data_IF_531619198323
#
_entry.id   IF_531619198323
#
_cell.length_a   1.000
_cell.length_b   1.000
_cell.length_c   1.000
_cell.angle_alpha   90.00
_cell.angle_beta   90.00
_cell.angle_gamma   90.00
#
_symmetry.space_group_name_H-M   'P 1'
#
loop_
_entity.id
_entity.type
_entity.pdbx_description
1 polymer ?
#
# COMPACT_ATOMS: atom_id res chain seq x y z
N UNK A 1 -7.96 4.74 10.63
CA UNK A 1 -6.86 5.91 11.02
C UNK A 1 -7.34 6.52 11.66
N UNK A 2 -6.96 7.39 12.31
CA UNK A 2 -7.36 8.60 12.92
C UNK A 2 -7.78 9.84 11.50
N UNK A 3 -8.52 10.51 11.60
CA UNK A 3 -9.20 11.66 10.11
C UNK A 3 -8.72 12.73 11.10
N UNK A 4 -7.90 13.75 10.00
CA UNK A 4 -7.60 15.00 10.73
C UNK A 4 -8.54 16.29 9.50
N UNK A 5 -9.31 17.01 10.56
CA UNK A 5 -9.58 17.88 9.10
C UNK A 5 -8.50 18.46 8.15
N UNK A 6 -6.98 18.88 8.43
CA UNK A 6 -6.42 19.52 8.04
C UNK A 6 -5.53 18.37 7.04
N UNK A 7 -6.16 17.54 6.70
CA UNK A 7 -5.72 16.29 5.78
C UNK A 7 -7.10 15.46 5.63
N UNK A 8 -8.09 16.32 4.84
CA UNK A 8 -9.28 15.24 4.20
C UNK A 8 -9.14 14.11 3.77
N UNK A 9 -9.64 12.74 3.41
CA UNK A 9 -9.76 11.58 2.68
C UNK A 9 -9.57 11.91 1.47
N UNK A 10 -9.03 11.57 0.09
CA UNK A 10 -9.40 11.85 -0.89
C UNK A 10 -9.46 10.83 -1.56
N UNK A 11 -10.98 10.02 -1.90
CA UNK A 11 -10.67 8.77 -2.92
C UNK A 11 -9.90 8.76 -3.73
N UNK A 12 -10.15 9.23 -4.88
CA UNK A 12 -9.48 9.74 -5.97
C UNK A 12 -7.79 9.59 -6.25
N UNK A 13 -7.49 10.56 -5.23
CA UNK A 13 -6.21 10.50 -4.99
C UNK A 13 -5.72 8.88 -4.08
N UNK A 14 -6.64 8.22 -4.03
CA UNK A 14 -6.11 7.05 -3.24
C UNK A 14 -6.07 5.48 -3.85
N UNK A 15 -7.26 6.16 -4.81
CA UNK A 15 -7.30 4.89 -5.83
C UNK A 15 -5.67 5.04 -6.80
N UNK A 16 -5.65 5.85 -7.53
CA UNK A 16 -4.42 6.72 -8.07
C UNK A 16 -3.12 6.11 -7.44
N UNK A 17 -3.13 6.33 -6.05
CA UNK A 17 -1.56 6.23 -4.61
C UNK A 17 -1.93 4.42 -5.54
N UNK A 18 -3.03 3.73 -4.66
CA UNK A 18 -2.97 2.63 -4.71
C UNK A 18 -2.55 1.86 -6.14
N UNK A 19 -2.70 2.29 -7.05
CA UNK A 19 -2.82 1.90 -8.39
C UNK A 19 -1.12 1.62 -8.64
N UNK A 20 -0.76 2.54 -8.32
CA UNK A 20 0.99 3.05 -8.27
C UNK A 20 1.64 1.64 -7.79
N UNK A 21 1.21 1.31 -6.22
CA UNK A 21 2.25 0.38 -5.58
C UNK A 21 1.62 -0.92 -6.12
N UNK A 22 3.64 -1.21 -5.75
CA UNK A 22 3.84 -2.74 -6.30
C UNK A 22 3.40 -3.54 -5.24
N UNK A 23 3.25 -3.04 -4.25
CA UNK A 23 3.46 -4.07 -2.70
C UNK A 23 2.53 -3.67 -2.13
N UNK A 24 2.22 -4.51 -0.41
CA UNK A 24 1.18 -3.92 0.22
C UNK A 24 1.82 -4.69 1.65
N UNK A 25 1.00 -4.69 2.79
CA UNK A 25 1.69 -5.46 3.88
C UNK A 25 0.36 -5.93 4.02
N UNK A 26 -0.43 -7.11 4.34
CA UNK A 26 -1.04 -8.25 5.40
C UNK A 26 -0.65 -8.14 6.55
N UNK A 27 -1.94 -8.07 7.31
CA UNK A 27 -2.31 -7.86 8.77
C UNK A 27 -3.05 -8.94 9.25
N UNK A 28 -2.73 -9.83 9.32
CA UNK A 28 -3.40 -11.16 10.40
C UNK A 28 -3.39 -11.62 11.62
N UNK A 29 -4.30 -11.39 12.45
CA UNK A 29 -4.49 -11.55 13.68
C UNK A 29 -5.07 -12.85 14.09
N UNK A 30 -4.51 -14.13 14.61
CA UNK A 30 -4.92 -15.15 14.78
C UNK A 30 -5.72 -15.10 16.03
N UNK A 31 -6.90 -15.82 16.79
CA UNK A 31 -7.39 -15.93 17.63
C UNK A 31 -6.19 -16.24 18.92
N UNK A 32 -6.48 -14.91 20.12
CA UNK A 32 -5.18 -15.15 21.10
C UNK A 32 -3.80 -15.30 20.75
N UNK A 33 -3.29 -14.76 19.53
CA UNK A 33 -1.88 -14.42 19.35
C UNK A 33 -1.63 -12.82 18.91
N UNK A 34 -0.56 -12.83 18.56
CA UNK A 34 0.19 -11.80 18.36
C UNK A 34 0.00 -11.28 16.50
N UNK A 35 -0.18 -10.61 15.57
CA UNK A 35 -0.45 -10.25 14.55
C UNK A 35 0.45 -10.69 13.41
N UNK A 36 0.21 -11.22 12.78
CA UNK A 36 1.61 -11.71 11.26
C UNK A 36 1.00 -11.23 10.39
N UNK A 37 2.56 -10.46 10.27
CA UNK A 37 2.70 -9.14 9.00
C UNK A 37 3.87 -9.92 7.81
N UNK A 38 3.12 -9.87 6.47
CA UNK A 38 4.05 -10.27 5.13
C UNK A 38 3.50 -9.06 4.58
N UNK A 39 5.47 -8.76 3.76
CA UNK A 39 4.66 -8.02 2.50
C UNK A 39 4.40 -8.30 1.29
N UNK A 40 3.75 -8.11 0.63
CA UNK A 40 3.47 -8.93 -0.52
C UNK A 40 3.14 -7.94 -1.79
N UNK A 41 2.96 -8.51 -2.92
CA UNK A 41 2.46 -7.97 -4.06
C UNK A 41 1.60 -8.17 -3.95
N UNK A 42 0.50 -7.34 -4.93
CA UNK A 42 -0.91 -7.50 -4.93
C UNK A 42 -1.77 -7.03 -6.58
N UNK A 43 -2.79 -7.91 -6.64
CA UNK A 43 -3.66 -6.63 -7.70
C UNK A 43 -4.76 -6.38 -6.85
N UNK A 44 -5.45 -5.53 -7.11
CA UNK A 44 -6.65 -4.73 -6.89
C UNK A 44 -7.89 -4.67 -8.05
N UNK A 45 -8.45 -4.93 -7.89
CA UNK A 45 -10.05 -4.81 -9.01
C UNK A 45 -10.95 -4.62 -8.08
N UNK A 46 -11.15 -3.64 -8.61
CA UNK A 46 -12.73 -3.27 -7.63
C UNK A 46 -12.57 -3.28 -6.70
N UNK A 47 -13.36 -4.24 -5.31
CA UNK A 47 -13.40 -4.10 -4.42
C UNK A 47 -12.55 -5.43 -3.67
N UNK A 48 -11.77 -6.01 -4.83
CA UNK A 48 -11.04 -7.48 -4.25
C UNK A 48 -9.96 -6.90 -4.40
N UNK A 49 -8.90 -7.68 -3.52
CA UNK A 49 -7.01 -7.81 -3.54
C UNK A 49 -7.08 -9.15 -3.47
N UNK A 50 -6.05 -9.35 -4.39
CA UNK A 50 -5.44 -11.14 -4.77
C UNK A 50 -3.76 -10.60 -4.43
N UNK A 51 -3.58 -11.64 -3.55
CA UNK A 51 -2.13 -11.75 -3.26
C UNK A 51 -1.90 -13.58 -2.96
N UNK A 52 -0.27 -13.56 -2.96
CA UNK A 52 -0.44 -14.95 -2.94
C UNK A 52 0.98 -14.94 -2.08
N UNK A 53 1.23 -15.91 -1.38
CA UNK A 53 2.21 -16.31 -0.15
C UNK A 53 2.27 -17.77 -0.45
N UNK A 54 3.75 -18.32 0.59
CA UNK A 54 4.36 -19.74 0.27
C UNK A 54 3.18 -19.89 2.01
N UNK A 55 2.93 -21.78 1.38
CA UNK A 55 1.99 -21.77 2.96
C UNK A 55 2.59 -21.63 4.50
N UNK A 56 4.16 -21.91 4.20
CA UNK A 56 5.04 -21.68 5.42
C UNK A 56 4.62 -20.79 6.20
N UNK A 57 4.16 -19.08 4.94
CA UNK A 57 4.29 -17.84 5.81
C UNK A 57 2.50 -18.00 7.10
N UNK A 58 3.34 -17.56 7.90
CA UNK A 58 2.65 -17.37 9.00
C UNK A 58 0.96 -16.75 9.25
N UNK A 59 1.10 -15.83 8.23
CA UNK A 59 0.32 -14.83 7.97
C UNK A 59 -1.12 -15.84 7.05
N UNK A 60 -0.38 -17.25 6.17
CA UNK A 60 -1.47 -17.89 5.76
C UNK A 60 -2.40 -18.48 6.71
N UNK A 61 -1.50 -19.67 8.05
CA UNK A 61 -2.23 -20.31 8.95
C UNK A 61 -3.16 -19.01 9.47
N UNK A 62 -2.99 -17.71 10.00
CA UNK A 62 -3.62 -16.55 10.84
C UNK A 62 -4.49 -16.02 9.74
N UNK A 63 -4.81 -15.89 8.84
CA UNK A 63 -5.69 -15.84 7.51
C UNK A 63 -7.20 -16.88 7.80
N UNK A 64 -6.68 -18.35 7.75
CA UNK A 64 -7.42 -19.11 7.85
C UNK A 64 -7.82 -19.56 9.24
N UNK A 65 -7.28 -19.06 10.40
CA UNK A 65 -8.26 -19.04 11.51
C UNK A 65 -9.15 -17.61 11.96
N UNK A 66 -8.96 -17.03 11.06
CA UNK A 66 -9.57 -15.53 11.31
C UNK A 66 -9.88 -14.98 9.98
N UNK A 67 -10.15 -14.70 9.71
CA UNK A 67 -10.45 -14.22 7.87
C UNK A 67 -10.28 -12.62 7.62
N UNK A 68 -10.96 -11.84 8.80
CA UNK A 68 -10.76 -10.68 8.87
C UNK A 68 -9.36 -10.37 9.22
N UNK A 69 -9.45 -9.49 8.52
CA UNK A 69 -7.99 -9.10 7.94
C UNK A 69 -7.81 -7.52 7.69
N UNK A 70 -6.39 -6.83 7.74
CA UNK A 70 -5.87 -5.56 7.50
C UNK A 70 -4.97 -5.77 6.31
N UNK A 71 -5.31 -5.23 5.33
CA UNK A 71 -4.40 -5.05 3.69
C UNK A 71 -3.92 -3.22 4.06
N UNK A 72 -2.76 -3.17 3.79
CA UNK A 72 -2.18 -1.79 4.31
C UNK A 72 -1.20 -1.63 3.13
N UNK A 73 -1.55 -0.03 2.60
CA UNK A 73 -0.59 0.32 1.34
C UNK A 73 -0.04 2.07 2.01
N UNK A 74 1.29 1.91 1.92
CA UNK A 74 1.89 3.06 2.56
C UNK A 74 3.21 3.14 1.65
N UNK A 75 3.39 4.48 1.61
CA UNK A 75 4.70 5.31 1.33
C UNK A 75 5.06 6.15 1.75
N UNK A 76 6.38 6.39 2.86
CA UNK A 76 7.11 7.18 3.16
C UNK A 76 7.68 8.28 1.86
N UNK A 77 7.07 9.22 2.09
CA UNK A 77 7.57 10.41 1.40
C UNK A 77 9.17 11.21 2.04
N UNK A 78 8.65 12.08 3.32
CA UNK A 78 10.09 12.73 3.68
C UNK A 78 9.87 13.14 5.05
N UNK A 79 10.96 13.66 5.91
CA UNK A 79 10.70 14.39 7.18
C UNK A 79 11.05 16.40 6.46
N UNK A 80 10.28 16.85 7.37
CA UNK A 80 10.46 18.33 7.01
C UNK A 80 11.08 19.13 8.51
N UNK A 81 12.09 19.54 9.24
CA UNK A 81 12.25 19.81 10.12
C UNK A 81 11.11 21.43 10.17
N UNK A 82 11.07 21.13 11.60
CA UNK A 82 10.50 22.77 12.21
C UNK A 82 10.61 24.01 11.38
N UNK A 83 12.06 24.15 11.41
CA UNK A 83 12.59 25.45 10.92
C UNK A 83 12.01 25.44 9.85
N UNK A 84 11.73 24.83 8.97
CA UNK A 84 11.33 25.22 7.09
C UNK A 84 10.00 26.31 7.33
N UNK A 85 9.07 26.08 8.63
CA UNK A 85 7.55 26.67 8.88
C UNK A 85 7.88 27.76 9.87
N UNK A 86 8.48 27.41 10.93
CA UNK A 86 8.52 28.20 12.17
C UNK A 86 9.84 27.54 13.50
N UNK A 87 10.56 28.68 13.29
CA UNK A 87 12.19 28.59 14.01
C UNK A 87 11.63 28.38 15.27
N UNK A 88 10.76 28.24 16.11
CA UNK A 88 10.35 28.56 17.64
C UNK A 88 9.37 27.24 17.68
N UNK A 89 8.47 27.07 16.93
CA UNK A 89 7.48 26.27 17.06
C UNK A 89 8.32 24.42 16.75
N UNK A 90 8.67 24.00 17.55
CA UNK A 90 8.99 22.21 17.63
C UNK A 90 8.17 21.74 17.31
N UNK A 91 6.30 21.61 16.77
CA UNK A 91 5.59 20.73 16.68
C UNK A 91 5.05 20.74 15.06
N UNK A 92 5.57 22.09 14.29
CA UNK A 92 5.73 21.95 13.19
C UNK A 92 6.61 21.21 12.36
N UNK A 93 7.75 20.50 13.09
CA UNK A 93 8.39 19.31 12.52
C UNK A 93 7.16 18.07 12.28
N UNK A 94 7.28 17.74 11.14
CA UNK A 94 6.35 16.46 10.52
C UNK A 94 7.10 15.72 9.57
N UNK A 95 6.17 14.43 9.52
CA UNK A 95 6.36 13.43 8.73
C UNK A 95 5.65 13.43 7.17
N UNK A 96 5.52 13.31 6.54
CA UNK A 96 5.21 13.21 5.35
C UNK A 96 4.93 11.73 5.08
N UNK A 97 3.63 11.38 4.64
CA UNK A 97 3.19 10.18 4.27
C UNK A 97 1.92 9.88 3.25
N UNK A 98 1.84 9.10 2.67
CA UNK A 98 0.14 8.51 2.34
C UNK A 98 0.08 7.38 3.01
N UNK A 99 -1.21 6.55 3.13
CA UNK A 99 -1.77 5.45 3.16
C UNK A 99 -2.69 5.35 3.22
N UNK A 100 -2.83 4.01 2.78
CA UNK A 100 -4.42 3.79 2.63
C UNK A 100 -4.48 1.87 3.81
N UNK A 101 -5.97 2.30 4.41
CA UNK A 101 -5.90 0.64 5.16
C UNK A 101 -6.96 0.23 4.86
N UNK A 102 -7.07 -1.00 3.94
CA UNK A 102 -8.37 -2.05 3.98
C UNK A 102 -8.67 -2.95 4.96
N UNK A 103 -10.01 -2.70 5.67
CA UNK A 103 -10.69 -3.56 6.32
C UNK A 103 -10.86 -4.67 4.94
N UNK A 104 -10.69 -5.79 5.44
CA UNK A 104 -10.92 -7.03 4.74
C UNK A 104 -11.63 -8.15 4.75
N UNK A 105 -12.06 -8.84 4.25
CA UNK A 105 -12.36 -10.55 4.47
C UNK A 105 -12.12 -11.49 3.69
N UNK A 106 -10.90 -12.46 4.07
CA UNK A 106 -10.44 -13.43 2.91
C UNK A 106 -11.88 -14.47 2.78
N UNK A 107 -12.40 -14.08 1.14
CA UNK A 107 -13.11 -14.98 0.92
C UNK A 107 -12.93 -15.85 0.20
N UNK A 108 -11.75 -16.20 -0.46
CA UNK A 108 -11.30 -17.05 -0.87
C UNK A 108 -9.92 -17.58 -0.04
N UNK A 109 -9.18 -18.47 0.04
CA UNK A 109 -8.20 -19.04 0.13
C UNK A 109 -7.88 -20.81 0.02
N UNK A 110 -7.13 -20.57 -1.40
CA UNK A 110 -6.68 -22.03 -2.04
C UNK A 110 -5.17 -22.28 -2.34
N UNK A 111 -5.23 -23.50 -1.93
CA UNK A 111 -3.56 -24.20 -1.99
C UNK A 111 -3.73 -24.89 -3.45
N UNK A 112 -5.15 -24.69 -4.10
CA UNK A 112 -4.48 -25.53 -5.56
C UNK A 112 -4.09 -24.86 -6.82
N UNK A 113 -3.44 -25.72 -6.83
CA UNK A 113 -1.92 -25.42 -8.01
C UNK A 113 -3.29 -24.57 -9.28
N UNK A 114 -3.69 -24.94 -9.79
CA UNK A 114 -4.59 -24.00 -10.63
C UNK A 114 -5.22 -22.48 -10.71
N UNK A 115 -5.74 -22.30 -9.35
CA UNK A 115 -5.86 -21.28 -8.84
C UNK A 115 -4.69 -20.73 -9.02
N UNK A 116 -3.71 -21.04 -7.54
CA UNK A 116 -2.52 -20.36 -7.50
C UNK A 116 -1.49 -19.78 -8.80
N UNK A 117 -1.86 -20.70 -10.31
CA UNK A 117 -1.26 -20.66 -11.46
C UNK A 117 -2.23 -19.26 -12.11
N UNK A 118 -3.58 -19.39 -11.80
CA UNK A 118 -4.10 -18.30 -12.40
C UNK A 118 -4.06 -16.58 -11.31
N UNK A 119 -3.86 -16.83 -10.44
CA UNK A 119 -3.49 -15.73 -9.72
C UNK A 119 -2.35 -14.97 -9.68
N UNK A 120 -1.12 -15.64 -10.36
CA UNK A 120 -0.11 -15.49 -10.46
C UNK A 120 0.11 -15.17 -11.94
N UNK A 121 -0.63 -16.00 -12.87
CA UNK A 121 -0.98 -14.96 -13.99
C UNK A 121 -1.29 -13.82 -14.55
N UNK A 122 -2.19 -13.76 -13.34
CA UNK A 122 -2.77 -11.98 -13.15
C UNK A 122 -1.96 -11.12 -12.81
N UNK A 123 -1.16 -11.64 -11.47
CA UNK A 123 0.09 -10.85 -11.35
C UNK A 123 0.80 -10.08 -12.14
N UNK A 124 1.80 -11.35 -12.82
CA UNK A 124 2.64 -11.26 -13.67
C UNK A 124 2.21 -10.19 -14.98
N UNK A 125 0.59 -10.11 -15.51
CA UNK A 125 0.03 -9.75 -16.85
C UNK A 125 0.19 -7.85 -15.81
N UNK A 126 -0.23 -7.79 -14.76
CA UNK A 126 -0.02 -6.77 -14.13
C UNK A 126 1.16 -5.89 -14.54
N UNK A 127 2.32 -6.60 -13.72
CA UNK A 127 3.53 -6.15 -13.24
C UNK A 127 4.55 -5.99 -14.53
N UNK A 128 4.45 -7.32 -15.12
CA UNK A 128 5.59 -7.11 -15.96
C UNK A 128 4.19 -7.20 -17.44
N UNK A 129 3.71 -6.34 -18.35
CA UNK A 129 2.97 -6.72 -19.59
C UNK A 129 3.64 -6.80 -20.69
N UNK A 130 3.23 -7.81 -21.42
CA UNK A 130 4.20 -8.66 -22.82
C UNK A 130 5.56 -8.85 -22.54
N UNK A 131 5.75 -9.33 -21.13
CA UNK A 131 6.80 -10.09 -20.90
C UNK A 131 6.77 -11.76 -21.58
N UNK A 132 7.47 -12.32 -22.09
CA UNK A 132 7.74 -13.57 -22.76
C UNK A 132 8.70 -14.32 -21.48
N UNK A 133 7.50 -15.75 -21.28
CA UNK A 133 7.96 -16.66 -20.31
C UNK A 133 7.03 -17.91 -20.68
N UNK A 134 7.39 -19.09 -20.16
CA UNK A 134 6.79 -20.21 -19.72
C UNK A 134 5.39 -19.88 -19.37
N UNK A 135 4.23 -20.32 -20.07
CA UNK A 135 2.79 -20.51 -19.36
C UNK A 135 2.86 -20.76 -17.81
N UNK A 136 2.26 -20.26 -17.05
CA UNK A 136 2.51 -20.75 -15.75
C UNK A 136 1.12 -21.91 -15.25
N UNK A 137 1.65 -22.55 -15.04
CA UNK A 137 0.42 -24.13 -15.36
C UNK A 137 1.53 -25.31 -14.50
N UNK A 138 0.62 -26.23 -13.91
CA UNK A 138 1.35 -27.36 -13.79
C UNK A 138 1.74 -27.90 -14.53
N UNK A 139 3.10 -28.86 -14.45
CA UNK A 139 4.08 -29.13 -14.89
C UNK A 139 5.42 -29.57 -14.79
N UNK A 140 6.60 -29.86 -15.28
CA UNK A 140 7.83 -30.03 -14.34
C UNK A 140 8.30 -28.54 -14.13
N UNK A 141 8.20 -27.58 -14.66
CA UNK A 141 8.64 -26.52 -14.28
C UNK A 141 8.51 -25.62 -13.40
N UNK A 142 6.80 -25.64 -13.41
CA UNK A 142 6.24 -24.88 -12.47
C UNK A 142 5.77 -25.57 -10.83
N UNK A 143 4.98 -26.59 -11.29
CA UNK A 143 4.22 -27.70 -10.13
C UNK A 143 5.24 -27.55 -9.16
N UNK A 144 6.97 -27.65 -8.86
CA UNK A 144 6.93 -27.96 -7.38
C UNK A 144 7.18 -26.41 -7.30
N UNK A 145 6.86 -25.46 -7.85
CA UNK A 145 6.20 -24.29 -7.08
C UNK A 145 5.18 -23.88 -6.29
N UNK A 146 4.13 -23.82 -7.23
CA UNK A 146 2.90 -24.05 -7.49
C UNK A 146 2.04 -25.06 -6.75
N UNK A 147 2.77 -25.75 -5.54
CA UNK A 147 2.17 -26.62 -4.61
C UNK A 147 2.76 -26.16 -2.95
N UNK A 148 3.51 -25.41 -3.40
CA UNK A 148 4.06 -24.32 -2.16
C UNK A 148 3.68 -23.31 -1.81
N UNK A 149 2.67 -22.76 -2.79
CA UNK A 149 2.02 -21.57 -3.02
C UNK A 149 0.97 -21.86 -2.41
N UNK A 150 0.20 -20.24 -1.71
CA UNK A 150 -1.42 -20.14 -1.86
C UNK A 150 -1.79 -18.67 -2.02
N UNK A 151 -2.96 -18.74 -2.66
CA UNK A 151 -3.87 -17.69 -3.02
C UNK A 151 -4.98 -16.95 -1.93
N UNK A 152 -4.82 -15.83 -2.15
CA UNK A 152 -5.81 -15.22 -1.08
C UNK A 152 -6.31 -14.18 -1.83
N UNK A 153 -8.09 -14.51 -2.10
CA UNK A 153 -8.78 -13.37 -2.33
C UNK A 153 -9.49 -12.05 -1.21
N UNK A 154 -9.58 -10.99 -1.21
CA UNK A 154 -9.69 -10.26 0.00
C UNK A 154 -10.95 -9.59 -0.25
N UNK A 155 -11.98 -9.26 -0.46
CA UNK A 155 -12.95 -8.64 -0.84
C UNK A 155 -12.90 -7.01 0.66
N UNK A 156 -12.74 -6.26 0.18
CA UNK A 156 -12.37 -4.94 0.84
C UNK A 156 -14.11 -4.63 1.44
N UNK A 157 -14.08 -4.73 2.50
CA UNK A 157 -15.56 -3.87 3.56
C UNK A 157 -15.50 -2.75 3.76
N UNK A 158 -14.13 -2.00 4.18
CA UNK A 158 -14.16 -0.75 4.42
C UNK A 158 -12.51 -0.14 4.03
N UNK A 159 -12.72 0.85 3.59
CA UNK A 159 -11.43 1.50 3.24
C UNK A 159 -10.77 2.85 4.83
N UNK A 160 -9.73 3.35 4.89
CA UNK A 160 -9.38 4.23 5.88
C UNK A 160 -8.03 4.90 5.07
N UNK A 161 -8.43 6.40 4.50
CA UNK A 161 -7.77 6.86 3.72
C UNK A 161 -6.76 7.84 4.70
N UNK A 162 -5.30 7.99 4.90
CA UNK A 162 -4.50 9.67 5.43
C UNK A 162 -3.53 9.53 4.91
N UNK A 163 -3.30 10.92 3.57
CA UNK A 163 -2.32 11.50 3.31
C UNK A 163 -1.91 12.85 4.04
N UNK A 164 -0.84 12.58 4.45
CA UNK A 164 0.06 13.88 5.42
C UNK A 164 0.94 14.22 3.89
N UNK A 165 0.51 14.97 3.31
CA UNK A 165 1.02 15.59 2.31
C UNK A 165 1.26 16.75 2.50
N UNK A 166 2.49 17.38 2.73
CA UNK A 166 2.56 18.62 3.61
C UNK A 166 2.42 18.91 4.93
N UNK A 167 3.01 20.46 5.33
CA UNK A 167 2.76 20.54 7.04
C UNK A 167 1.09 20.54 6.97
N UNK A 168 0.58 21.18 8.19
CA UNK A 168 -0.51 21.69 8.03
C UNK A 168 -0.61 23.22 8.20
N UNK A 169 -1.46 23.69 7.24
CA UNK A 169 -1.52 25.36 7.09
C UNK A 169 -2.09 25.35 5.43
N UNK A 170 -1.68 26.69 4.91
CA UNK A 170 -1.81 27.08 3.49
C UNK A 170 -1.32 26.61 2.57
N UNK A 171 -1.60 26.99 1.45
CA UNK A 171 -0.92 26.29 -0.06
C UNK A 171 0.74 27.17 0.00
N UNK A 172 0.46 28.09 0.62
CA UNK A 172 1.58 28.96 0.66
C UNK A 172 3.01 28.35 1.52
N UNK A 173 2.49 27.55 2.50
CA UNK A 173 3.32 27.27 3.68
C UNK A 173 3.69 25.33 2.80
N UNK A 174 2.78 24.93 2.17
CA UNK A 174 3.44 23.68 1.59
C UNK A 174 4.53 24.01 0.39
N UNK A 175 3.91 25.02 -0.63
CA UNK A 175 5.18 25.39 -1.58
C UNK A 175 6.22 25.89 -0.78
N UNK A 176 6.47 26.35 0.23
CA UNK A 176 8.08 26.56 0.94
C UNK A 176 8.15 25.51 1.32
N UNK A 177 7.77 24.33 1.77
CA UNK A 177 8.29 23.29 2.12
C UNK A 177 9.06 22.32 1.22
N UNK A 178 7.92 22.15 0.07
CA UNK A 178 8.17 21.89 -1.32
C UNK A 178 9.46 21.98 -1.77
N UNK A 179 10.02 22.92 -1.69
CA UNK A 179 10.76 24.15 -2.64
C UNK A 179 12.03 23.72 -1.37
N UNK A 180 11.88 23.49 -0.26
CA UNK A 180 13.10 22.98 0.75
C UNK A 180 13.70 21.45 0.49
N UNK A 181 12.12 21.02 0.42
CA UNK A 181 12.48 19.43 0.34
C UNK A 181 13.55 19.46 -0.71
N UNK A 182 13.48 19.83 -2.48
CA UNK A 182 13.94 20.16 -3.60
C UNK A 182 15.93 20.57 -3.00
N UNK A 183 15.97 21.37 -2.34
CA UNK A 183 17.20 22.18 -2.11
C UNK A 183 18.06 21.17 -1.24
N UNK A 184 17.38 20.12 -0.39
CA UNK A 184 17.56 19.28 0.94
C UNK A 184 18.57 18.22 -0.08
N UNK A 185 18.47 18.03 -1.28
CA UNK A 185 19.16 16.90 -2.10
C UNK A 185 19.23 15.01 -1.54
N UNK A 186 18.84 15.55 -0.66
CA UNK A 186 18.48 13.97 0.02
C UNK A 186 17.70 13.07 -0.89
N UNK A 187 17.80 11.65 -0.87
CA UNK A 187 17.14 10.86 -1.69
C UNK A 187 15.84 10.67 -1.16
N UNK A 188 14.91 10.84 -1.97
CA UNK A 188 13.56 10.79 -1.66
C UNK A 188 12.86 12.23 -1.86
N UNK A 189 13.52 13.19 -1.27
CA UNK A 189 12.76 14.46 -0.86
C UNK A 189 12.38 15.24 -2.17
N UNK A 190 12.66 15.51 -3.50
CA UNK A 190 12.22 15.70 -4.47
C UNK A 190 11.22 15.12 -5.23
N UNK A 191 11.04 13.59 -4.77
CA UNK A 191 9.69 13.16 -5.35
C UNK A 191 8.91 13.57 -3.85
N UNK A 192 8.81 13.67 -3.03
CA UNK A 192 7.88 14.03 -1.98
C UNK A 192 7.50 15.77 -2.10
N UNK A 193 8.17 16.35 -2.44
CA UNK A 193 8.12 17.75 -3.06
C UNK A 193 6.57 17.95 -4.17
N UNK A 194 6.86 16.63 -5.03
CA UNK A 194 6.28 16.75 -5.94
C UNK A 194 4.64 16.43 -5.90
N UNK A 195 4.41 15.09 -4.81
CA UNK A 195 3.50 14.96 -4.28
C UNK A 195 2.70 16.08 -3.08
N UNK A 196 3.77 17.27 -2.53
CA UNK A 196 3.40 17.81 -1.86
C UNK A 196 2.57 18.96 -2.52
N UNK A 197 3.37 19.50 -3.73
CA UNK A 197 2.74 20.38 -4.80
C UNK A 197 1.53 20.10 -5.42
N UNK A 198 1.36 18.58 -5.78
CA UNK A 198 -0.33 17.95 -6.40
C UNK A 198 -0.73 18.11 -5.88
N UNK A 199 -1.08 18.22 -4.17
CA UNK A 199 -1.75 17.97 -3.33
C UNK A 199 -2.26 19.51 -2.78
N UNK A 200 -1.77 20.49 -3.60
CA UNK A 200 -2.08 21.77 -3.23
C UNK A 200 -3.04 22.08 -4.60
N UNK A 201 -2.25 21.98 -6.00
CA UNK A 201 -3.57 21.91 -6.82
C UNK A 201 -4.87 21.51 -7.02
N UNK A 202 -4.67 20.22 -6.61
CA UNK A 202 -6.00 19.16 -6.53
C UNK A 202 -6.92 20.10 -5.19
N UNK A 203 -6.71 20.76 -4.08
CA UNK A 203 -7.20 21.85 -3.28
C UNK A 203 -8.03 22.79 -3.87
N UNK A 204 -7.63 23.21 -5.20
CA UNK A 204 -7.93 24.30 -5.49
C UNK A 204 -8.95 24.28 -6.78
N UNK A 205 -9.70 22.96 -7.15
CA UNK A 205 -10.70 22.95 -7.61
C UNK A 205 -12.22 22.64 -6.93
#
# INVERSE_FOLDING_TARGET
MFASSNYPPDAEAADRFVAEMRHGTLIACPPGGYPQVSILPFVKTDDVIEIHCVQEDPTFGAVQANPSVTFFVSDYLAWSPHSWVDERDAGRATLHFRAVAFECNAERVSTDPDDVAGALGRLLNAYEPGASYEPVRMGDFYGPRLRRLATMRLRIVRRHIKFKTGPAGTATTKRKVATRLRESGRPGDARAADVIEASVEGQST
#
